data_IF_103742477250
#
_entry.id   IF_103742477250
#
_cell.length_a   1.000
_cell.length_b   1.000
_cell.length_c   1.000
_cell.angle_alpha   90.00
_cell.angle_beta   90.00
_cell.angle_gamma   90.00
#
_symmetry.space_group_name_H-M   'P 1'
#
loop_
_entity.id
_entity.type
_entity.pdbx_description
1 polymer ?
#
# COMPACT_ATOMS: atom_id res chain seq x y z
N UNK A 1 45.94 78.50 25.36
CA UNK A 1 46.48 77.14 25.85
C UNK A 1 45.34 76.13 26.54
N UNK A 2 45.39 75.17 25.99
CA UNK A 2 44.54 73.96 26.45
C UNK A 2 43.29 73.79 26.55
N UNK A 3 42.58 72.44 26.40
CA UNK A 3 43.12 71.63 26.19
C UNK A 3 41.71 70.86 25.14
N UNK A 4 42.19 70.12 23.99
CA UNK A 4 41.16 69.51 23.82
C UNK A 4 41.03 67.67 23.75
N UNK A 5 40.52 67.53 24.75
CA UNK A 5 40.08 66.02 24.89
C UNK A 5 38.50 65.56 25.50
N UNK A 6 38.45 64.51 24.29
CA UNK A 6 37.36 63.36 24.71
C UNK A 6 35.56 63.40 24.12
N UNK A 7 35.88 62.90 23.15
CA UNK A 7 34.76 62.95 22.65
C UNK A 7 34.57 61.59 21.73
N UNK A 8 35.08 60.13 22.30
CA UNK A 8 34.98 59.05 21.57
C UNK A 8 35.01 57.79 21.73
N UNK A 9 33.96 57.52 22.83
CA UNK A 9 33.54 56.35 23.11
C UNK A 9 32.43 56.39 23.53
N UNK A 10 31.60 55.96 22.30
CA UNK A 10 29.62 55.80 22.93
C UNK A 10 28.66 55.24 21.66
N UNK A 11 30.00 55.04 20.03
CA UNK A 11 29.05 54.30 19.18
C UNK A 11 29.54 52.93 19.08
N UNK A 12 29.75 52.19 19.65
CA UNK A 12 29.73 51.14 19.31
C UNK A 12 29.17 49.76 19.68
N UNK A 13 28.46 50.08 20.98
CA UNK A 13 27.70 49.49 21.49
C UNK A 13 25.99 48.45 20.93
N UNK A 14 25.96 50.09 19.86
CA UNK A 14 24.64 49.95 19.02
C UNK A 14 24.49 48.90 18.22
N UNK A 15 25.41 48.42 17.18
CA UNK A 15 24.97 47.95 15.85
C UNK A 15 25.31 46.02 16.44
N UNK A 16 25.62 45.05 17.76
CA UNK A 16 25.41 44.14 17.99
C UNK A 16 24.05 43.17 18.32
N UNK A 17 23.05 44.77 18.73
CA UNK A 17 22.51 44.07 19.64
C UNK A 17 21.00 43.98 18.23
N UNK A 18 21.09 44.82 16.81
CA UNK A 18 19.65 44.98 15.80
C UNK A 18 20.67 43.66 15.17
N UNK A 19 21.95 42.72 14.96
CA UNK A 19 22.08 41.92 14.60
C UNK A 19 21.27 40.22 15.19
N UNK A 20 21.06 40.06 16.68
CA UNK A 20 20.56 39.05 17.07
C UNK A 20 19.28 39.14 17.19
N UNK A 21 17.88 39.96 16.70
CA UNK A 21 16.86 39.95 16.50
C UNK A 21 16.68 39.75 15.37
N UNK A 22 17.45 39.81 13.98
CA UNK A 22 17.22 38.74 13.02
C UNK A 22 17.34 37.33 12.69
N UNK A 23 18.03 36.93 13.67
CA UNK A 23 17.87 35.55 13.33
C UNK A 23 16.89 34.45 14.42
N UNK A 24 15.81 34.92 14.43
CA UNK A 24 14.60 34.54 15.36
C UNK A 24 13.46 34.58 14.29
N UNK A 25 13.27 35.41 13.19
CA UNK A 25 12.42 34.71 12.18
C UNK A 25 12.18 34.11 11.50
N UNK A 26 13.29 33.25 11.25
CA UNK A 26 13.14 31.77 10.27
C UNK A 26 12.57 30.88 10.59
N UNK A 27 11.99 30.92 11.83
CA UNK A 27 11.73 29.32 12.24
C UNK A 27 9.81 29.59 11.82
N UNK A 28 9.43 29.88 11.38
CA UNK A 28 8.30 29.70 11.01
C UNK A 28 7.71 29.95 9.46
N UNK A 29 7.89 28.73 8.78
CA UNK A 29 7.73 28.40 7.33
C UNK A 29 6.20 27.58 7.82
N UNK A 30 5.24 28.62 7.13
CA UNK A 30 3.95 27.70 6.96
C UNK A 30 4.03 26.61 6.64
N UNK A 31 3.25 25.45 7.53
CA UNK A 31 3.79 24.09 7.23
C UNK A 31 2.45 23.87 6.46
N UNK A 32 2.74 24.01 5.06
CA UNK A 32 1.84 24.15 3.40
C UNK A 32 0.77 22.86 4.20
N UNK A 33 -0.45 23.44 3.81
CA UNK A 33 -1.67 21.84 4.24
C UNK A 33 -1.40 20.75 2.96
N UNK A 34 -0.58 20.08 3.67
CA UNK A 34 -0.41 19.14 2.44
C UNK A 34 -1.45 18.05 2.45
N UNK A 35 -2.32 17.79 1.15
CA UNK A 35 -2.95 16.89 0.95
C UNK A 35 -2.17 16.04 0.06
N UNK A 36 -2.21 14.22 0.13
CA UNK A 36 -1.66 13.61 -0.88
C UNK A 36 -2.28 12.54 -0.47
N UNK A 37 -1.92 11.52 -1.30
CA UNK A 37 -2.56 10.19 -1.68
C UNK A 37 -1.36 9.47 -2.09
N UNK A 38 -1.15 8.52 -1.88
CA UNK A 38 0.06 7.47 -1.69
C UNK A 38 -0.80 6.11 -2.15
N UNK A 39 -0.67 5.18 -3.30
CA UNK A 39 -1.22 3.95 -3.35
C UNK A 39 -0.30 3.32 -4.41
N UNK A 40 -0.09 2.02 -4.18
CA UNK A 40 0.95 1.28 -5.06
C UNK A 40 -0.30 0.58 -6.08
N UNK A 41 -0.58 1.22 -7.33
CA UNK A 41 -1.32 0.53 -8.53
C UNK A 41 -1.23 -1.29 -8.72
N UNK A 42 -2.00 -2.18 -8.78
CA UNK A 42 -2.15 -3.32 -9.06
C UNK A 42 -1.00 -3.82 -10.14
N UNK A 43 -0.01 -3.94 -9.81
CA UNK A 43 0.77 -5.02 -10.61
C UNK A 43 0.60 -6.22 -10.99
N UNK A 44 -0.15 -7.05 -10.42
CA UNK A 44 -0.58 -8.72 -11.06
C UNK A 44 -2.00 -8.45 -10.81
N UNK A 45 -2.83 -9.37 -12.06
CA UNK A 45 -4.06 -9.23 -12.02
C UNK A 45 -4.49 -10.05 -11.42
N UNK A 46 -5.91 -9.78 -10.88
CA UNK A 46 -6.97 -10.05 -9.79
C UNK A 46 -7.82 -10.84 -10.26
N UNK A 47 -8.16 -11.66 -9.30
CA UNK A 47 -9.47 -12.52 -9.75
C UNK A 47 -10.77 -11.98 -9.48
N UNK A 48 -11.03 -12.50 -11.18
CA UNK A 48 -12.58 -12.07 -11.59
C UNK A 48 -13.90 -12.54 -10.57
N UNK A 49 -14.72 -11.39 -10.16
CA UNK A 49 -15.85 -11.68 -9.72
C UNK A 49 -15.55 -12.17 -8.40
N UNK A 50 -14.89 -11.42 -7.62
CA UNK A 50 -14.70 -11.21 -6.00
C UNK A 50 -14.63 -9.87 -5.92
N UNK A 51 -14.71 -9.88 -4.54
CA UNK A 51 -15.04 -8.35 -3.76
C UNK A 51 -13.06 -7.73 -3.92
N UNK A 52 -12.53 -6.68 -4.50
CA UNK A 52 -11.40 -6.73 -4.69
C UNK A 52 -11.37 -5.30 -3.12
N UNK A 53 -9.53 -4.64 -2.82
CA UNK A 53 -9.55 -3.95 -1.74
C UNK A 53 -8.53 -3.31 -2.28
N UNK A 54 -9.21 -1.90 -2.11
CA UNK A 54 -8.53 -1.06 -3.10
C UNK A 54 -7.76 0.16 -1.39
N UNK A 55 -6.22 0.16 -1.22
CA UNK A 55 -5.71 0.87 -0.19
C UNK A 55 -5.49 1.53 -0.44
N UNK A 56 -5.11 2.51 0.24
CA UNK A 56 -4.00 4.29 -0.12
C UNK A 56 -3.65 4.70 1.39
N UNK A 57 -2.67 5.55 1.21
CA UNK A 57 -2.28 5.93 2.41
C UNK A 57 -2.42 7.56 1.69
N UNK A 58 -3.37 8.00 2.96
CA UNK A 58 -4.39 9.64 2.37
C UNK A 58 -3.80 10.52 3.88
N UNK A 59 -2.50 11.70 3.02
CA UNK A 59 -1.79 12.85 4.67
C UNK A 59 -2.69 13.68 4.19
N UNK A 60 -3.70 14.10 5.00
CA UNK A 60 -4.31 15.33 5.10
C UNK A 60 -3.84 16.52 6.46
N UNK A 61 -2.84 16.99 6.71
CA UNK A 61 -2.37 18.12 7.51
C UNK A 61 -3.81 18.90 8.07
N UNK A 62 -4.81 19.30 6.92
CA UNK A 62 -5.77 20.02 7.72
C UNK A 62 -6.57 19.34 8.02
N UNK A 63 -7.16 17.94 8.36
CA UNK A 63 -7.98 17.12 8.45
C UNK A 63 -8.64 16.34 6.91
N UNK A 64 -8.89 14.87 7.42
CA UNK A 64 -9.48 14.34 5.89
C UNK A 64 -11.35 14.35 6.14
N UNK A 65 -11.44 15.22 5.01
CA UNK A 65 -13.34 15.71 5.36
C UNK A 65 -13.78 14.48 4.76
N UNK A 66 -13.45 13.57 3.37
CA UNK A 66 -13.54 12.23 2.47
C UNK A 66 -12.66 11.81 1.73
N UNK A 67 -12.31 10.39 1.57
CA UNK A 67 -11.70 9.63 0.56
C UNK A 67 -12.45 8.86 -0.20
N UNK A 68 -12.45 8.97 -1.58
CA UNK A 68 -13.46 7.92 -2.66
C UNK A 68 -13.02 7.46 -3.36
N UNK A 69 -13.07 5.92 -3.84
CA UNK A 69 -12.81 5.63 -5.20
C UNK A 69 -13.83 5.49 -6.03
N UNK A 70 -13.33 5.49 -7.39
CA UNK A 70 -14.87 5.73 -8.76
C UNK A 70 -13.91 4.83 -8.99
N UNK A 71 -14.97 3.87 -9.94
CA UNK A 71 -14.47 2.40 -10.58
C UNK A 71 -15.55 2.08 -11.36
N UNK A 72 -15.41 2.00 -12.65
CA UNK A 72 -15.81 1.01 -13.26
C UNK A 72 -15.18 -0.72 -14.20
N UNK A 73 -16.29 -1.30 -14.88
CA UNK A 73 -15.18 -1.90 -15.49
C UNK A 73 -15.01 -1.26 -16.66
N UNK A 74 -13.83 -2.13 -17.31
CA UNK A 74 -13.20 -2.09 -18.36
C UNK A 74 -14.30 -1.49 -19.73
N UNK A 75 -14.38 -0.43 -20.21
CA UNK A 75 -15.37 -0.38 -21.70
C UNK A 75 -17.17 -0.39 -20.58
N UNK A 76 -17.38 0.02 -19.58
CA UNK A 76 -18.47 0.28 -19.11
C UNK A 76 -18.26 1.95 -19.13
N UNK A 77 -19.89 2.21 -18.92
CA UNK A 77 -20.16 3.57 -19.10
C UNK A 77 -19.61 4.44 -17.17
N UNK A 78 -20.32 4.84 -16.65
CA UNK A 78 -20.40 6.05 -15.45
C UNK A 78 -19.31 4.65 -14.67
N UNK A 79 -18.98 5.54 -13.61
CA UNK A 79 -17.98 5.54 -12.84
C UNK A 79 -18.89 5.54 -11.15
N UNK A 80 -19.01 4.20 -10.66
CA UNK A 80 -19.47 3.99 -9.70
C UNK A 80 -18.44 4.21 -8.12
N UNK A 81 -19.06 5.36 -7.27
CA UNK A 81 -17.99 5.31 -6.07
C UNK A 81 -18.64 4.84 -5.14
N UNK A 82 -17.03 4.49 -4.13
CA UNK A 82 -17.25 3.71 -3.01
C UNK A 82 -16.29 4.97 -2.34
N UNK A 83 -17.54 4.89 -1.08
CA UNK A 83 -16.87 5.57 0.15
C UNK A 83 -14.98 4.57 0.55
N UNK A 84 -13.77 5.32 1.07
CA UNK A 84 -13.21 4.13 1.55
C UNK A 84 -13.32 4.62 3.59
N UNK A 85 -12.77 3.83 3.90
CA UNK A 85 -12.67 3.66 5.37
C UNK A 85 -11.62 3.68 5.97
N UNK A 86 -11.69 4.20 6.99
CA UNK A 86 -10.59 4.25 7.51
C UNK A 86 -10.01 2.76 8.50
N UNK A 87 -8.92 2.59 8.00
CA UNK A 87 -8.50 1.35 8.46
C UNK A 87 -7.02 1.33 9.68
N UNK A 88 -7.17 2.50 10.48
CA UNK A 88 -5.51 2.78 11.03
C UNK A 88 -5.06 3.83 10.31
N UNK A 89 -5.35 5.48 10.48
CA UNK A 89 -5.00 6.41 10.27
C UNK A 89 -3.49 6.33 10.17
N UNK A 90 -2.80 6.71 8.94
CA UNK A 90 -2.99 7.41 7.47
C UNK A 90 -3.69 6.27 6.46
N UNK A 91 -3.99 5.32 6.94
CA UNK A 91 -4.58 4.34 5.85
C UNK A 91 -6.13 4.23 5.98
N UNK A 92 -6.39 3.92 4.44
CA UNK A 92 -8.31 4.13 4.08
C UNK A 92 -7.93 2.65 2.95
N UNK A 93 -9.28 1.85 3.36
CA UNK A 93 -9.78 0.97 1.94
C UNK A 93 -10.93 1.23 1.27
N UNK A 94 -10.96 1.03 0.31
CA UNK A 94 -12.62 0.86 -0.37
C UNK A 94 -12.64 -0.61 -0.40
N UNK A 95 -14.10 -1.38 -0.82
CA UNK A 95 -14.08 -2.78 -0.85
C UNK A 95 -14.99 -2.59 -2.47
N UNK A 96 -13.90 -3.08 -3.43
CA UNK A 96 -15.26 -2.88 -4.86
C UNK A 96 -15.75 -4.10 -4.94
N UNK A 97 -17.27 -4.20 -5.04
CA UNK A 97 -17.94 -5.29 -4.93
C UNK A 97 -17.84 -6.22 -6.06
N UNK A 98 -17.96 -8.11 -5.69
CA UNK A 98 -17.86 -8.46 -6.83
C UNK A 98 -18.43 -8.52 -8.39
N UNK A 99 -19.82 -7.96 -8.40
CA UNK A 99 -20.30 -6.87 -9.39
C UNK A 99 -19.99 -6.72 -10.27
N UNK A 100 -18.94 -5.22 -9.86
CA UNK A 100 -17.81 -4.67 -10.54
C UNK A 100 -16.62 -5.05 -11.34
N UNK A 101 -16.16 -6.31 -10.50
CA UNK A 101 -15.24 -7.03 -10.73
C UNK A 101 -15.58 -8.80 -11.88
N UNK A 102 -17.42 -8.70 -12.37
CA UNK A 102 -17.48 -9.93 -12.78
C UNK A 102 -16.59 -9.53 -14.67
N UNK A 103 -15.94 -8.23 -14.97
CA UNK A 103 -15.95 -7.97 -16.42
C UNK A 103 -14.53 -8.52 -16.23
N UNK A 104 -13.17 -8.24 -17.38
CA UNK A 104 -12.10 -7.98 -18.01
C UNK A 104 -11.25 -7.31 -17.08
N UNK A 105 -11.59 -6.50 -16.93
CA UNK A 105 -10.84 -5.78 -16.27
C UNK A 105 -11.66 -4.30 -15.46
N UNK A 106 -10.77 -3.76 -14.23
CA UNK A 106 -11.63 -2.59 -13.58
C UNK A 106 -10.79 -1.37 -13.68
N UNK A 107 -11.40 -0.25 -14.35
CA UNK A 107 -10.48 1.44 -14.16
C UNK A 107 -10.91 1.84 -12.78
N UNK A 108 -9.95 2.67 -11.86
CA UNK A 108 -10.58 3.25 -11.28
C UNK A 108 -9.27 4.66 -10.88
N UNK A 109 -10.36 5.52 -10.18
CA UNK A 109 -9.11 6.33 -9.57
C UNK A 109 -9.64 6.62 -8.05
N UNK A 110 -8.91 7.19 -7.28
CA UNK A 110 -8.73 7.93 -6.15
C UNK A 110 -9.02 9.48 -5.92
N UNK A 111 -10.06 9.98 -5.12
CA UNK A 111 -9.78 11.33 -4.47
C UNK A 111 -9.88 11.33 -3.39
N UNK A 112 -9.38 12.50 -2.62
CA UNK A 112 -9.22 12.56 -1.83
C UNK A 112 -9.55 14.34 -0.92
N UNK A 113 -10.29 14.85 -0.29
CA UNK A 113 -10.50 16.16 -0.03
C UNK A 113 -10.68 16.17 1.85
N UNK A 114 -10.09 17.54 1.72
CA UNK A 114 -9.45 17.79 2.93
C UNK A 114 -10.74 18.64 3.91
N UNK A 115 -10.60 19.07 4.75
CA UNK A 115 -11.30 19.93 5.68
C UNK A 115 -11.72 21.25 5.22
N UNK A 116 -10.30 21.77 4.23
CA UNK A 116 -10.52 22.95 3.75
C UNK A 116 -10.99 22.74 2.57
N UNK A 117 -11.77 22.21 1.83
CA UNK A 117 -12.07 21.65 0.85
C UNK A 117 -10.99 21.40 -0.60
N UNK A 118 -9.98 21.41 0.05
CA UNK A 118 -8.83 21.37 -1.61
C UNK A 118 -9.30 19.64 -1.85
N UNK A 119 -9.07 19.39 -2.71
CA UNK A 119 -8.74 17.72 -3.28
C UNK A 119 -8.13 17.76 -4.56
N UNK A 120 -7.14 16.28 -3.90
CA UNK A 120 -6.25 15.68 -4.87
C UNK A 120 -6.82 14.21 -5.60
N UNK A 121 -5.81 13.76 -6.32
CA UNK A 121 -6.70 12.65 -7.20
C UNK A 121 -5.44 11.60 -7.43
N UNK A 122 -5.48 10.32 -7.46
CA UNK A 122 -4.07 9.17 -7.97
C UNK A 122 -5.22 8.71 -9.31
N UNK A 123 -4.77 8.83 -10.25
CA UNK A 123 -5.62 8.63 -11.64
C UNK A 123 -6.91 9.89 -11.65
N UNK A 124 -7.60 9.98 -13.07
CA UNK A 124 -8.93 10.67 -13.34
C UNK A 124 -9.45 10.20 -14.42
N UNK A 125 -10.82 10.79 -14.52
CA UNK A 125 -11.40 10.25 -15.53
C UNK A 125 -11.17 9.94 -17.10
N UNK A 126 -10.14 10.84 -17.28
CA UNK A 126 -9.44 10.42 -18.51
C UNK A 126 -7.84 9.84 -18.51
N UNK A 127 -7.29 9.33 -17.29
CA UNK A 127 -6.39 8.37 -17.19
C UNK A 127 -6.79 8.03 -15.91
N UNK A 128 -7.74 6.76 -15.90
CA UNK A 128 -7.53 5.80 -14.45
C UNK A 128 -6.69 5.06 -14.83
N UNK A 129 -6.50 4.77 -13.59
CA UNK A 129 -5.93 3.20 -13.40
C UNK A 129 -6.55 1.85 -13.40
N UNK A 130 -5.89 1.43 -14.14
CA UNK A 130 -5.93 -0.17 -14.43
C UNK A 130 -5.89 -1.82 -13.82
N UNK A 131 -6.65 -2.46 -13.74
CA UNK A 131 -6.31 -3.62 -13.09
C UNK A 131 -6.94 -4.78 -14.38
N UNK A 132 -6.38 -5.96 -14.17
CA UNK A 132 -6.75 -7.24 -15.38
C UNK A 132 -7.57 -7.87 -14.30
N UNK A 133 -8.18 -8.43 -15.07
CA UNK A 133 -9.28 -9.56 -14.34
C UNK A 133 -9.55 -10.87 -14.98
N UNK A 134 -8.79 -11.91 -14.01
CA UNK A 134 -9.19 -13.27 -14.60
C UNK A 134 -9.49 -14.47 -13.97
N UNK A 135 -10.52 -14.72 -14.58
CA UNK A 135 -11.45 -16.08 -14.30
C UNK A 135 -10.49 -16.92 -13.63
N UNK A 136 -9.99 -17.20 -12.38
CA UNK A 136 -9.70 -18.45 -11.67
C UNK A 136 -7.92 -18.13 -11.65
N UNK A 137 -7.82 -17.70 -10.91
CA UNK A 137 -6.07 -17.96 -10.86
C UNK A 137 -5.95 -19.71 -10.56
N UNK A 138 -5.25 -20.15 -11.40
CA UNK A 138 -5.02 -21.35 -10.99
C UNK A 138 -4.09 -21.68 -9.39
N UNK A 139 -4.03 -22.60 -9.07
CA UNK A 139 -2.93 -22.45 -7.91
C UNK A 139 -1.41 -22.07 -8.42
N UNK A 140 -0.69 -20.59 -7.05
CA UNK A 140 -0.32 -20.20 -7.09
C UNK A 140 0.97 -21.16 -7.26
N UNK A 141 2.03 -20.76 -8.08
CA UNK A 141 3.61 -21.22 -7.37
C UNK A 141 3.69 -22.10 -6.36
N UNK A 142 3.34 -21.16 -4.84
CA UNK A 142 3.37 -21.63 -4.01
C UNK A 142 2.38 -22.46 -3.72
N UNK A 143 1.22 -22.24 -3.88
CA UNK A 143 0.39 -23.61 -3.63
C UNK A 143 0.88 -25.13 -4.44
N UNK A 144 1.57 -25.04 -5.80
CA UNK A 144 1.80 -25.67 -6.61
C UNK A 144 2.82 -27.09 -6.12
N UNK A 145 4.11 -25.87 -5.66
CA UNK A 145 4.73 -26.40 -4.64
C UNK A 145 4.66 -27.02 -3.35
N UNK A 146 3.20 -26.63 -2.87
CA UNK A 146 2.56 -27.61 -1.86
C UNK A 146 2.13 -28.76 -1.82
N UNK A 147 1.25 -28.94 -3.11
CA UNK A 147 0.85 -29.90 -3.00
C UNK A 147 1.80 -30.99 -4.40
N UNK A 148 2.79 -30.29 -4.85
CA UNK A 148 3.73 -31.11 -5.15
C UNK A 148 4.61 -31.88 -3.88
N UNK A 149 4.76 -31.50 -3.03
CA UNK A 149 5.37 -31.55 -1.48
C UNK A 149 4.70 -32.32 -1.00
N UNK A 150 3.51 -32.39 -0.64
CA UNK A 150 2.31 -33.34 -0.18
C UNK A 150 2.37 -34.52 -0.91
N UNK A 151 1.72 -34.04 -2.07
CA UNK A 151 2.18 -35.99 -3.47
C UNK A 151 3.47 -36.22 -3.23
N UNK A 152 4.59 -36.49 -2.81
CA UNK A 152 5.66 -36.79 -2.48
C UNK A 152 5.52 -37.33 -1.30
N UNK A 153 5.43 -36.69 -0.49
CA UNK A 153 5.08 -37.26 1.42
C UNK A 153 4.23 -38.21 1.08
N UNK A 154 3.14 -38.49 0.49
CA UNK A 154 2.52 -39.59 0.41
C UNK A 154 3.27 -40.93 -0.49
N UNK A 155 3.46 -40.24 -1.23
CA UNK A 155 4.20 -41.38 -2.17
C UNK A 155 5.60 -42.35 -1.25
N UNK A 156 6.08 -41.36 -0.51
CA UNK A 156 7.11 -41.99 0.18
C UNK A 156 6.96 -42.89 1.68
N UNK A 157 5.79 -42.28 2.05
CA UNK A 157 5.12 -42.74 2.92
C UNK A 157 4.22 -44.02 2.29
N UNK A 158 3.63 -44.08 1.12
CA UNK A 158 3.65 -45.80 0.50
C UNK A 158 4.78 -47.20 0.51
N UNK A 159 5.89 -46.42 0.06
CA UNK A 159 6.92 -46.95 0.08
C UNK A 159 7.50 -47.53 1.54
N UNK A 160 7.25 -46.77 2.37
CA UNK A 160 7.79 -47.42 3.73
C UNK A 160 6.57 -48.19 4.41
N UNK A 161 5.41 -48.41 3.99
CA UNK A 161 4.24 -49.32 4.46
C UNK A 161 4.29 -50.32 3.50
N UNK A 162 5.29 -50.89 2.28
CA UNK A 162 5.61 -51.92 1.36
C UNK A 162 6.93 -52.82 1.85
N UNK A 163 7.33 -52.31 2.88
CA UNK A 163 8.45 -52.66 3.49
C UNK A 163 8.38 -54.31 3.60
N UNK A 164 9.45 -55.08 3.00
CA UNK A 164 10.00 -56.09 2.87
C UNK A 164 9.01 -57.58 3.15
N UNK A 165 8.45 -58.49 2.51
CA UNK A 165 8.16 -59.37 3.47
C UNK A 165 9.48 -61.09 3.78
N UNK A 166 9.05 -60.48 5.48
CA UNK A 166 10.03 -61.36 5.70
C UNK A 166 10.06 -62.95 5.18
N UNK A 167 10.73 -63.13 4.35
CA UNK A 167 11.21 -64.81 4.04
C UNK A 167 11.26 -65.64 4.98
N UNK A 168 10.34 -66.38 5.85
CA UNK A 168 10.24 -67.06 6.64
C UNK A 168 10.97 -68.84 6.15
N UNK A 169 12.23 -68.73 6.42
CA UNK A 169 13.03 -70.07 5.64
C UNK A 169 12.33 -70.81 6.69
N UNK A 170 11.68 -71.97 5.76
CA UNK A 170 10.76 -73.17 6.41
C UNK A 170 12.43 -74.37 6.16
N UNK A 171 12.35 -74.62 7.51
CA UNK A 171 12.62 -76.08 7.91
C UNK A 171 14.05 -76.80 7.17
N UNK A 172 15.06 -77.33 7.80
CA UNK A 172 15.71 -78.40 7.61
C UNK A 172 14.93 -79.48 7.33
N UNK A 173 14.69 -80.36 6.26
CA UNK A 173 14.64 -81.77 6.20
C UNK A 173 15.32 -82.73 6.67
N UNK A 174 15.63 -83.16 8.09
CA UNK A 174 16.69 -84.34 7.95
C UNK A 174 15.78 -85.76 7.04
N UNK A 175 16.55 -86.26 6.64
CA UNK A 175 16.73 -87.57 6.23
C UNK A 175 17.46 -88.52 6.48
N UNK A 176 17.04 -89.51 6.91
CA UNK A 176 18.04 -91.08 7.40
C UNK A 176 17.97 -91.65 6.14
#
# INVERSE_FOLDING_TARGET
MTTVWSVCSRVAGGLLALALLRTLAFAQQPQEARLAIDHAPFTRPQRRGAPLAIEATITATAGLRKAEVFCRTVGGGDFTVLPMEDVGTPRYRAVVPDWLTAGQGLEYYITATDERGQSTSQGFVGFPLSVQLLSGQGPTPEDRLKALQETLDVMRKGQESEGVPKTSNPGSNRYR
#
